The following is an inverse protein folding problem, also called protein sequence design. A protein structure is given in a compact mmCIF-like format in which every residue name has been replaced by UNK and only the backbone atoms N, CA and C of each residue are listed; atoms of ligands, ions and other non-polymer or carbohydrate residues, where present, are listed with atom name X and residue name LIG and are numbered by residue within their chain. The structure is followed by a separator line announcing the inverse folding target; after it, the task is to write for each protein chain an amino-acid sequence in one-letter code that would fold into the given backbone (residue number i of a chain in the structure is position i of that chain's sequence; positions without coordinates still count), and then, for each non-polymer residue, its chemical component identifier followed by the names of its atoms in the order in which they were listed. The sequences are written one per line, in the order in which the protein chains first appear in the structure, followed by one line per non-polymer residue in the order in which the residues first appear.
data_IF_055036533427
#
_entry.id   IF_055036533427
#
_cell.length_a   1.000
_cell.length_b   1.000
_cell.length_c   1.000
_cell.angle_alpha   90.00
_cell.angle_beta   90.00
_cell.angle_gamma   90.00
#
_symmetry.space_group_name_H-M   'P 1'
#
loop_
_entity.id
_entity.type
_entity.pdbx_description
1 polymer ?
#
# COMPACT_ATOMS: atom_id res chain seq x y z
N UNK A 1 -20.19 30.19 7.29
CA UNK A 1 -18.88 29.86 8.05
C UNK A 1 -19.51 29.29 9.07
N UNK A 2 -19.70 28.13 8.80
CA UNK A 2 -20.46 27.13 9.65
C UNK A 2 -19.00 26.69 10.76
N UNK A 3 -19.04 27.18 11.98
CA UNK A 3 -18.08 26.88 13.43
C UNK A 3 -18.22 25.12 13.26
N UNK A 4 -16.52 24.85 12.71
CA UNK A 4 -16.80 23.28 12.67
C UNK A 4 -16.75 23.24 14.45
N UNK A 5 -17.55 22.16 15.17
CA UNK A 5 -17.83 22.35 16.39
C UNK A 5 -16.21 20.91 16.63
N UNK A 6 -15.66 21.33 17.15
CA UNK A 6 -14.55 20.22 17.33
C UNK A 6 -15.40 19.48 18.57
N UNK A 7 -15.86 18.32 18.58
CA UNK A 7 -16.38 17.85 19.55
C UNK A 7 -15.35 17.44 20.57
N UNK A 8 -15.04 18.34 21.73
CA UNK A 8 -14.01 18.49 22.55
C UNK A 8 -14.26 16.71 23.41
N UNK A 9 -13.44 16.19 23.64
CA UNK A 9 -13.19 14.95 24.01
C UNK A 9 -13.14 14.99 25.61
N UNK A 10 -14.69 15.78 26.24
CA UNK A 10 -14.57 15.58 27.70
C UNK A 10 -14.37 14.63 28.66
N UNK A 11 -13.52 14.24 29.79
CA UNK A 11 -14.34 13.30 30.76
C UNK A 11 -15.49 12.74 31.00
N UNK A 12 -16.49 13.26 30.65
CA UNK A 12 -17.97 13.48 30.83
C UNK A 12 -18.98 12.85 29.89
N UNK A 13 -17.75 12.95 28.33
CA UNK A 13 -18.07 12.04 27.50
C UNK A 13 -18.29 10.90 27.25
N UNK A 14 -16.89 10.12 27.80
CA UNK A 14 -15.91 9.14 27.68
C UNK A 14 -16.94 8.56 28.69
N UNK A 15 -17.16 8.91 29.71
CA UNK A 15 -17.83 7.92 31.13
C UNK A 15 -19.70 7.36 30.79
N UNK A 16 -20.00 8.61 29.62
CA UNK A 16 -20.71 8.00 29.17
C UNK A 16 -21.42 7.53 28.14
N UNK A 17 -19.56 7.18 27.26
CA UNK A 17 -19.71 6.40 26.00
C UNK A 17 -18.82 5.29 26.40
N UNK A 18 -18.65 4.03 26.96
CA UNK A 18 -17.49 3.31 27.57
C UNK A 18 -16.96 2.23 26.43
N UNK A 19 -18.02 2.43 25.63
CA UNK A 19 -17.12 1.58 24.02
C UNK A 19 -16.12 2.38 23.26
N UNK A 20 -16.81 3.86 23.42
CA UNK A 20 -15.71 5.15 22.81
C UNK A 20 -14.47 5.12 23.58
N UNK A 21 -14.71 4.89 24.82
CA UNK A 21 -13.33 5.07 25.96
C UNK A 21 -12.67 3.52 25.83
N UNK A 22 -12.90 2.42 25.26
CA UNK A 22 -12.20 1.33 25.41
C UNK A 22 -11.49 1.49 23.91
N UNK A 23 -12.11 1.53 22.71
CA UNK A 23 -11.75 1.95 21.85
C UNK A 23 -10.38 2.81 21.70
N UNK A 24 -10.42 4.00 22.49
CA UNK A 24 -9.54 5.01 22.18
C UNK A 24 -8.72 4.62 23.16
N UNK A 25 -8.62 3.96 24.20
CA UNK A 25 -7.28 3.05 25.19
C UNK A 25 -7.00 2.17 24.41
N UNK A 26 -7.26 1.37 23.39
CA UNK A 26 -7.35 0.38 22.32
C UNK A 26 -6.27 0.59 21.41
N UNK A 27 -6.93 2.01 20.89
CA UNK A 27 -5.80 2.46 19.97
C UNK A 27 -4.43 3.52 20.48
N UNK A 28 -4.90 3.88 21.91
CA UNK A 28 -3.50 4.15 22.19
C UNK A 28 -2.46 3.45 22.65
N UNK A 29 -3.35 1.97 23.42
CA UNK A 29 -2.19 1.04 23.31
C UNK A 29 -1.45 0.65 22.17
N UNK A 30 -2.21 0.60 21.13
CA UNK A 30 -1.57 -0.01 19.72
C UNK A 30 -0.41 1.13 19.43
N UNK A 31 -0.43 2.45 19.53
CA UNK A 31 0.23 2.97 19.07
C UNK A 31 1.67 3.21 19.83
N UNK A 32 1.45 2.88 21.41
CA UNK A 32 2.10 2.62 22.38
C UNK A 32 3.52 1.37 21.58
N UNK A 33 2.56 0.73 21.54
CA UNK A 33 3.14 -0.97 21.40
C UNK A 33 4.61 -0.73 20.13
N UNK A 34 3.03 0.23 19.02
CA UNK A 34 4.28 0.57 17.94
C UNK A 34 5.59 1.54 18.07
N UNK A 35 5.57 2.29 18.68
CA UNK A 35 6.14 2.72 19.14
C UNK A 35 8.12 2.45 20.35
N UNK A 36 6.94 1.48 21.13
CA UNK A 36 8.17 0.34 21.81
C UNK A 36 8.30 -0.81 20.66
N UNK A 37 7.86 -1.10 19.75
CA UNK A 37 8.32 -2.55 18.88
C UNK A 37 9.14 -1.60 17.89
N UNK A 38 9.13 -0.40 17.25
CA UNK A 38 10.07 0.62 16.50
C UNK A 38 11.06 0.91 17.21
N UNK A 39 11.54 1.30 18.42
CA UNK A 39 12.32 1.29 19.22
C UNK A 39 13.50 0.11 19.41
N UNK A 40 12.64 -0.89 19.59
CA UNK A 40 13.39 -2.30 19.88
C UNK A 40 13.74 -2.79 18.53
N UNK A 41 13.25 -2.76 17.72
CA UNK A 41 13.85 -3.20 16.13
C UNK A 41 15.21 -2.34 15.98
N UNK A 42 15.02 -1.29 15.84
CA UNK A 42 16.07 0.06 15.88
C UNK A 42 17.38 -0.61 16.65
N UNK A 43 17.16 -0.82 17.89
CA UNK A 43 18.08 -1.34 18.70
C UNK A 43 18.70 -2.40 18.29
N UNK A 44 17.66 -3.42 17.78
CA UNK A 44 18.17 -4.74 17.10
C UNK A 44 19.24 -4.42 16.15
N UNK A 45 18.72 -3.89 15.52
CA UNK A 45 19.25 -3.62 13.90
C UNK A 45 20.61 -2.89 14.25
N UNK A 46 20.72 -1.80 14.90
CA UNK A 46 21.99 -1.60 15.26
C UNK A 46 23.01 -2.00 16.08
N UNK A 47 22.87 -3.08 16.68
CA UNK A 47 23.35 -4.32 17.58
C UNK A 47 23.85 -5.10 16.74
N UNK A 48 22.73 -5.83 15.73
CA UNK A 48 23.40 -6.64 14.73
C UNK A 48 24.30 -6.44 13.70
N UNK A 49 24.27 -4.98 13.11
CA UNK A 49 25.76 -4.30 12.03
C UNK A 49 26.68 -4.02 13.11
N UNK A 50 26.40 -3.81 14.45
CA UNK A 50 27.84 -3.55 15.16
C UNK A 50 28.36 -4.88 15.20
N UNK A 51 27.81 -5.49 14.71
CA UNK A 51 28.54 -7.15 14.89
C UNK A 51 28.70 -7.69 13.76
N UNK A 52 28.80 -6.94 12.87
CA UNK A 52 28.90 -7.15 11.67
C UNK A 52 28.47 -8.04 10.56
N UNK A 53 27.10 -8.78 11.14
CA UNK A 53 26.42 -9.44 10.63
C UNK A 53 25.12 -8.18 9.61
N UNK A 54 24.81 -9.25 8.48
CA UNK A 54 24.25 -8.96 7.56
C UNK A 54 22.76 -8.58 7.95
N UNK A 55 22.06 -7.33 7.66
CA UNK A 55 21.00 -7.25 8.07
C UNK A 55 19.67 -8.14 7.66
N UNK A 56 19.94 -8.40 6.63
CA UNK A 56 18.90 -9.20 5.64
C UNK A 56 19.90 -10.56 5.01
N UNK A 57 19.18 -11.66 4.98
CA UNK A 57 20.11 -12.74 4.15
C UNK A 57 20.10 -11.97 2.72
N UNK A 58 20.92 -12.13 1.72
CA UNK A 58 20.67 -11.63 0.58
C UNK A 58 19.95 -13.29 -0.33
N UNK A 59 18.95 -12.88 -0.80
CA UNK A 59 18.67 -14.17 -1.75
C UNK A 59 19.20 -14.09 -3.17
N UNK A 60 19.77 -14.82 -4.03
CA UNK A 60 20.34 -14.71 -5.47
C UNK A 60 19.04 -14.54 -6.21
N UNK A 61 19.30 -13.04 -6.64
CA UNK A 61 18.25 -12.77 -7.79
C UNK A 61 18.47 -13.45 -9.12
N UNK A 62 17.28 -13.64 -9.61
CA UNK A 62 16.85 -14.49 -11.02
C UNK A 62 17.10 -13.25 -11.75
N UNK A 63 17.79 -12.40 -12.81
CA UNK A 63 17.13 -11.16 -13.14
C UNK A 63 15.76 -11.71 -14.22
N UNK A 64 15.27 -10.59 -14.51
CA UNK A 64 13.49 -10.43 -15.37
C UNK A 64 13.78 -10.09 -16.64
N UNK A 65 12.54 -11.14 -17.03
CA UNK A 65 13.00 -10.66 -18.63
C UNK A 65 12.11 -9.55 -19.50
N UNK A 66 11.60 -8.82 -18.87
CA UNK A 66 10.41 -7.99 -19.51
C UNK A 66 11.05 -6.57 -19.61
N UNK A 67 10.89 -5.72 -20.71
CA UNK A 67 11.16 -4.46 -21.24
C UNK A 67 10.24 -3.43 -20.81
N UNK A 68 10.86 -2.33 -21.23
CA UNK A 68 10.33 -0.92 -21.01
C UNK A 68 8.58 -0.95 -21.89
N UNK A 69 8.68 -1.88 -22.97
CA UNK A 69 7.31 -1.90 -23.72
C UNK A 69 6.21 -2.66 -22.49
N UNK A 70 6.46 -3.60 -22.34
CA UNK A 70 6.00 -4.51 -21.63
C UNK A 70 5.20 -3.85 -20.24
N UNK A 71 6.05 -3.01 -19.12
CA UNK A 71 5.72 -2.02 -18.34
C UNK A 71 4.85 -1.31 -18.62
N UNK A 72 5.37 -0.30 -20.29
CA UNK A 72 3.93 0.75 -20.75
C UNK A 72 2.56 -0.19 -20.43
N UNK A 73 3.02 -1.35 -21.19
CA UNK A 73 1.69 -2.32 -21.48
C UNK A 73 0.58 -2.52 -20.24
N UNK A 74 1.30 -2.93 -19.46
CA UNK A 74 0.79 -2.98 -17.75
C UNK A 74 0.45 -1.94 -17.35
N UNK A 75 1.38 -1.04 -17.50
CA UNK A 75 0.72 0.75 -16.81
C UNK A 75 -0.85 0.75 -17.67
N UNK A 76 -0.97 0.71 -18.69
CA UNK A 76 -1.99 1.43 -19.81
C UNK A 76 -3.34 -0.16 -19.36
N UNK A 77 -3.04 -1.22 -19.04
CA UNK A 77 -4.29 -1.89 -18.68
C UNK A 77 -4.51 -1.86 -17.01
N UNK A 78 -3.65 -1.42 -16.35
CA UNK A 78 -3.72 -0.96 -14.89
C UNK A 78 -4.92 0.62 -15.32
N UNK A 79 -4.30 1.09 -16.01
CA UNK A 79 -5.60 2.22 -16.00
C UNK A 79 -7.00 1.87 -16.28
N UNK A 80 -6.85 1.55 -17.38
CA UNK A 80 -7.89 1.07 -18.65
C UNK A 80 -8.93 -0.28 -17.70
N UNK A 81 -8.91 -1.10 -16.54
CA UNK A 81 -9.25 -1.70 -15.67
C UNK A 81 -9.90 -0.61 -14.64
N UNK A 82 -8.99 0.15 -14.21
CA UNK A 82 -9.68 0.92 -13.45
C UNK A 82 -10.80 1.70 -13.42
N UNK A 83 -10.38 2.27 -14.98
CA UNK A 83 -11.55 3.45 -15.48
C UNK A 83 -12.66 2.13 -15.95
N UNK A 84 -12.72 1.10 -16.75
CA UNK A 84 -13.52 0.36 -16.71
C UNK A 84 -14.42 0.56 -15.24
N UNK A 85 -13.88 -0.28 -14.32
CA UNK A 85 -14.45 -1.07 -12.97
C UNK A 85 -15.32 -0.01 -12.75
N UNK A 86 -14.72 1.39 -12.89
CA UNK A 86 -15.17 2.67 -11.82
C UNK A 86 -16.30 3.35 -12.86
N UNK A 87 -16.54 3.03 -14.03
CA UNK A 87 -17.58 3.20 -14.90
C UNK A 87 -18.57 2.50 -14.86
N UNK A 88 -18.37 1.21 -14.50
CA UNK A 88 -19.11 -0.04 -14.51
C UNK A 88 -20.11 0.28 -13.20
N UNK A 89 -19.30 0.43 -12.25
CA UNK A 89 -20.01 0.83 -10.71
C UNK A 89 -21.09 2.15 -11.08
N UNK A 90 -20.72 2.80 -11.51
CA UNK A 90 -21.36 4.79 -11.71
C UNK A 90 -22.99 3.70 -12.25
N UNK A 91 -22.50 3.09 -13.18
CA UNK A 91 -23.57 2.94 -14.25
C UNK A 91 -24.45 1.82 -13.56
N UNK A 92 -24.15 1.28 -12.67
CA UNK A 92 -25.44 0.18 -12.05
C UNK A 92 -25.27 0.52 -10.84
N UNK A 93 -24.86 1.60 -10.45
CA UNK A 93 -25.55 2.20 -8.81
C UNK A 93 -26.46 3.01 -9.34
N UNK A 94 -27.55 3.20 -10.29
CA UNK A 94 -28.38 3.93 -10.82
C UNK A 94 -28.18 5.60 -10.57
N UNK A 95 -27.13 6.15 -10.73
CA UNK A 95 -26.79 7.52 -10.97
C UNK A 95 -27.52 8.52 -9.24
N UNK A 96 -27.65 7.04 -8.09
CA UNK A 96 -27.87 7.84 -6.94
C UNK A 96 -26.93 8.60 -6.26
N UNK A 97 -25.34 8.55 -7.37
CA UNK A 97 -24.29 9.56 -6.96
C UNK A 97 -24.14 10.63 -7.58
N UNK A 98 -25.43 11.32 -8.04
CA UNK A 98 -25.61 12.66 -8.63
C UNK A 98 -26.07 13.83 -8.04
N UNK A 99 -26.29 13.62 -6.70
CA UNK A 99 -26.30 14.45 -5.26
C UNK A 99 -25.02 15.05 -4.85
N UNK A 100 -23.98 14.44 -4.84
CA UNK A 100 -22.56 14.81 -4.25
C UNK A 100 -21.59 15.56 -5.58
N UNK A 101 -21.57 16.44 -5.97
CA UNK A 101 -20.89 16.81 -7.29
C UNK A 101 -19.80 17.80 -6.62
N UNK A 102 -18.85 17.15 -5.58
CA UNK A 102 -17.90 17.88 -5.29
C UNK A 102 -16.46 17.38 -5.62
N UNK A 103 -16.06 16.93 -6.87
CA UNK A 103 -15.27 16.46 -6.91
C UNK A 103 -13.91 15.46 -6.57
N UNK A 104 -14.51 14.56 -5.61
CA UNK A 104 -14.38 13.68 -4.44
C UNK A 104 -14.42 12.59 -4.67
N UNK A 105 -14.00 11.44 -4.82
CA UNK A 105 -13.73 9.80 -5.06
C UNK A 105 -14.64 9.15 -4.42
N UNK A 106 -15.77 8.85 -4.32
CA UNK A 106 -16.63 7.67 -2.89
C UNK A 106 -15.65 6.75 -2.92
N UNK A 107 -16.06 6.41 -1.35
CA UNK A 107 -14.86 5.16 -0.84
C UNK A 107 -15.61 3.67 -1.79
N UNK A 108 -16.92 3.69 -2.36
CA UNK A 108 -17.33 2.24 -3.01
C UNK A 108 -16.30 2.46 -4.78
N UNK A 109 -16.53 4.09 -5.31
CA UNK A 109 -15.59 4.24 -6.48
C UNK A 109 -14.35 3.61 -6.37
N UNK A 110 -13.51 3.71 -5.44
CA UNK A 110 -12.25 3.30 -5.23
C UNK A 110 -12.03 2.45 -4.93
N UNK A 111 -12.87 1.50 -3.87
CA UNK A 111 -13.27 -0.01 -4.06
C UNK A 111 -13.01 -0.88 -4.92
N UNK A 112 -14.22 -0.16 -6.15
CA UNK A 112 -14.71 -1.25 -6.97
C UNK A 112 -13.25 -0.56 -7.93
N UNK A 113 -12.66 0.18 -8.39
CA UNK A 113 -11.57 1.01 -9.34
C UNK A 113 -10.45 -0.05 -8.74
N UNK A 114 -10.39 -0.42 -7.16
CA UNK A 114 -8.95 -1.49 -7.07
C UNK A 114 -9.43 -2.63 -6.68
N UNK A 115 -11.15 -3.19 -7.21
CA UNK A 115 -10.94 -4.64 -7.85
C UNK A 115 -10.37 -4.32 -9.50
N UNK A 116 -10.59 -3.44 -10.57
CA UNK A 116 -10.11 -3.39 -11.49
C UNK A 116 -8.64 -3.18 -11.68
N UNK A 117 -8.13 -3.01 -10.63
CA UNK A 117 -6.49 -3.18 -10.21
C UNK A 117 -6.17 -4.77 -9.98
N UNK A 118 -6.76 -6.03 -9.07
CA UNK A 118 -6.41 -6.90 -9.28
C UNK A 118 -7.22 -7.86 -10.50
N UNK A 119 -7.99 -7.68 -11.01
CA UNK A 119 -8.23 -8.08 -12.56
C UNK A 119 -7.25 -7.92 -13.58
N UNK A 120 -6.56 -6.68 -13.44
CA UNK A 120 -5.52 -5.98 -14.54
C UNK A 120 -4.08 -6.58 -14.01
N UNK A 121 -4.02 -6.70 -12.42
CA UNK A 121 -2.87 -7.36 -12.17
C UNK A 121 -2.49 -9.07 -12.69
N UNK A 122 -3.97 -10.32 -12.81
CA UNK A 122 -4.07 -11.17 -13.26
C UNK A 122 -3.72 -11.72 -14.62
N UNK A 123 -4.59 -10.28 -15.60
CA UNK A 123 -4.47 -10.96 -17.30
C UNK A 123 -3.29 -10.16 -17.21
N UNK A 124 -2.07 -9.08 -16.90
CA UNK A 124 -0.51 -8.94 -16.30
C UNK A 124 -0.01 -10.18 -16.35
N UNK A 125 -0.86 -10.93 -15.70
CA UNK A 125 0.93 -11.61 -14.79
C UNK A 125 -0.01 -13.11 -15.81
N UNK A 126 -0.71 -13.28 -16.21
CA UNK A 126 -1.58 -14.53 -17.18
C UNK A 126 -0.68 -14.05 -18.87
N UNK A 127 -0.70 -12.50 -18.88
CA UNK A 127 0.10 -12.40 -20.29
C UNK A 127 1.90 -12.73 -19.92
N UNK A 128 2.30 -12.37 -18.99
CA UNK A 128 3.55 -12.53 -18.58
C UNK A 128 3.87 -13.74 -19.01
N UNK A 129 3.18 -14.93 -18.63
CA UNK A 129 3.40 -16.30 -18.12
C UNK A 129 3.30 -16.78 -19.72
N UNK A 130 2.01 -16.34 -20.41
CA UNK A 130 2.27 -16.94 -21.57
C UNK A 130 3.21 -16.27 -22.82
N UNK A 131 3.75 -15.13 -22.48
CA UNK A 131 4.33 -14.69 -23.28
C UNK A 131 6.00 -14.90 -23.25
N UNK A 132 6.03 -15.04 -22.22
CA UNK A 132 7.82 -15.43 -21.85
C UNK A 132 8.32 -16.83 -20.93
N UNK A 133 6.67 -17.68 -20.88
CA UNK A 133 7.03 -19.10 -20.34
C UNK A 133 7.88 -18.95 -19.13
N UNK A 134 7.19 -18.11 -18.11
CA UNK A 134 7.50 -17.86 -16.54
C UNK A 134 6.64 -18.40 -15.69
N UNK A 135 7.15 -18.69 -14.33
CA UNK A 135 6.17 -19.58 -13.83
C UNK A 135 5.90 -17.83 -12.80
N UNK A 136 4.82 -18.54 -11.87
CA UNK A 136 4.49 -17.48 -10.87
C UNK A 136 5.39 -17.39 -10.13
N UNK A 137 6.50 -18.12 -9.82
CA UNK A 137 7.59 -17.84 -8.34
C UNK A 137 8.50 -17.36 -8.95
N UNK A 138 9.09 -17.13 -10.40
CA UNK A 138 9.95 -16.08 -11.14
C UNK A 138 9.21 -14.79 -11.04
N UNK A 139 8.12 -14.41 -10.67
CA UNK A 139 7.30 -12.89 -10.37
C UNK A 139 7.58 -12.37 -8.99
N UNK A 140 8.03 -13.38 -8.25
CA UNK A 140 8.01 -13.45 -6.64
C UNK A 140 6.97 -14.10 -5.76
N UNK A 141 5.97 -14.95 -6.42
CA UNK A 141 5.17 -15.31 -5.35
C UNK A 141 5.97 -16.39 -5.39
N UNK A 142 6.07 -16.97 -3.61
CA UNK A 142 7.05 -17.86 -2.89
C UNK A 142 6.09 -18.14 -1.66
N UNK A 143 5.68 -19.49 -1.86
CA UNK A 143 4.72 -19.79 -0.23
C UNK A 143 5.58 -20.66 0.46
N UNK A 144 6.60 -20.95 0.39
CA UNK A 144 7.80 -21.80 0.82
C UNK A 144 8.06 -20.17 2.24
N UNK A 145 8.27 -20.49 3.54
CA UNK A 145 8.92 -19.52 4.30
C UNK A 145 8.24 -18.29 4.61
N UNK A 146 6.93 -18.54 4.33
CA UNK A 146 5.57 -17.00 3.99
C UNK A 146 5.56 -16.61 5.95
N UNK A 147 5.97 -17.53 6.52
CA UNK A 147 5.95 -17.07 8.23
C UNK A 147 7.10 -16.21 8.30
N UNK A 148 8.57 -16.35 7.53
CA UNK A 148 9.43 -15.69 7.98
C UNK A 148 9.58 -14.29 6.97
N UNK A 149 8.27 -14.03 6.07
CA UNK A 149 8.52 -13.21 5.09
C UNK A 149 7.77 -11.66 5.61
N UNK A 150 6.74 -12.95 6.35
CA UNK A 150 5.62 -11.70 7.34
C UNK A 150 6.31 -11.24 8.78
N UNK A 151 7.04 -11.67 8.92
CA UNK A 151 8.07 -11.06 10.35
C UNK A 151 8.96 -10.52 9.47
N UNK A 152 9.64 -10.37 8.84
CA UNK A 152 10.65 -9.75 7.88
C UNK A 152 9.82 -7.89 7.73
N UNK A 153 8.43 -8.21 7.03
CA UNK A 153 7.69 -7.27 6.74
C UNK A 153 7.35 -6.32 7.96
N UNK A 154 6.85 -6.92 8.95
CA UNK A 154 6.74 -6.93 10.29
C UNK A 154 7.71 -5.55 11.71
N UNK A 155 8.92 -6.30 11.14
CA UNK A 155 9.76 -6.00 11.82
C UNK A 155 10.58 -4.69 10.81
N UNK A 156 10.39 -5.02 9.43
CA UNK A 156 10.98 -3.31 7.91
C UNK A 156 9.71 -2.29 8.72
N UNK A 157 8.63 -3.02 8.82
CA UNK A 157 7.43 -1.87 8.77
C UNK A 157 8.01 -1.00 10.05
N UNK A 158 8.03 -1.87 11.44
CA UNK A 158 8.33 -0.89 12.59
C UNK A 158 9.53 -0.14 12.55
N UNK A 159 10.29 -0.64 11.80
CA UNK A 159 12.25 0.46 11.47
C UNK A 159 11.65 1.72 10.18
N UNK A 160 10.93 1.27 9.17
CA UNK A 160 10.48 2.18 8.59
C UNK A 160 9.72 3.06 9.04
N UNK A 161 8.66 2.96 9.81
CA UNK A 161 7.48 3.55 9.87
C UNK A 161 7.77 5.10 10.40
N UNK A 162 8.78 4.72 11.97
CA UNK A 162 9.13 6.41 11.97
C UNK A 162 10.33 6.95 11.27
N UNK A 163 11.04 6.83 10.29
CA UNK A 163 11.57 7.44 9.30
C UNK A 163 10.33 8.41 8.26
N UNK A 164 9.68 7.15 7.19
CA UNK A 164 8.34 8.02 6.94
C UNK A 164 7.45 8.70 7.39
N UNK A 165 6.84 8.66 8.91
CA UNK A 165 6.58 10.14 9.69
C UNK A 165 7.56 11.24 10.15
N UNK A 166 9.02 11.38 10.09
CA UNK A 166 9.90 12.31 10.70
C UNK A 166 9.59 12.75 8.89
N UNK A 167 9.97 12.13 7.75
CA UNK A 167 9.68 12.53 6.33
C UNK A 167 8.60 13.59 6.47
N UNK A 168 7.67 12.65 6.63
CA UNK A 168 6.41 13.37 6.09
C UNK A 168 5.87 14.81 6.64
N UNK A 169 6.55 14.57 7.94
CA UNK A 169 5.82 15.68 8.80
C UNK A 169 7.36 17.06 9.24
N UNK A 170 8.59 16.33 8.39
CA UNK A 170 9.31 17.68 7.73
C UNK A 170 8.76 18.11 6.66
N UNK A 171 8.48 17.37 5.50
CA UNK A 171 7.81 17.95 4.21
C UNK A 171 6.74 18.80 4.56
N UNK A 172 6.07 18.13 5.77
CA UNK A 172 4.30 18.92 5.62
C UNK A 172 5.01 20.18 6.30
N UNK A 173 5.73 20.16 7.80
CA UNK A 173 6.28 21.62 8.22
C UNK A 173 6.68 22.72 7.15
N UNK A 174 7.69 21.93 5.81
CA UNK A 174 8.47 22.84 5.37
C UNK A 174 7.58 23.51 4.09
N UNK A 175 6.92 22.20 3.09
CA UNK A 175 6.12 23.20 2.22
C UNK A 175 4.32 23.82 2.83
N UNK A 176 4.18 23.85 4.01
CA UNK A 176 2.84 24.30 4.68
C UNK A 176 2.08 23.83 3.90
N UNK A 177 2.07 22.47 3.09
CA UNK A 177 0.49 22.01 3.38
C UNK A 177 -0.08 20.96 4.39
N UNK A 178 -1.10 21.03 4.19
CA UNK A 178 -1.81 20.07 5.12
C UNK A 178 -2.40 19.33 4.25
N UNK A 179 -1.72 17.68 4.85
CA UNK A 179 -2.08 16.49 4.16
C UNK A 179 -3.49 16.24 3.94
N UNK A 180 -3.85 15.90 3.30
CA UNK A 180 -4.85 15.72 2.20
C UNK A 180 -5.22 14.13 1.99
N UNK A 181 -5.94 13.34 2.28
CA UNK A 181 -6.04 11.95 1.50
C UNK A 181 -7.55 12.03 1.37
N UNK A 182 -7.58 11.79 0.20
CA UNK A 182 -8.99 11.62 -0.42
C UNK A 182 -9.84 10.79 -0.07
N UNK A 183 -9.69 9.59 0.05
CA UNK A 183 -9.92 8.25 0.31
C UNK A 183 -10.30 8.21 2.19
N UNK A 184 -9.28 8.97 3.01
CA UNK A 184 -9.33 9.61 4.68
C UNK A 184 -10.77 10.29 5.06
N UNK A 185 -10.79 12.03 3.79
CA UNK A 185 -11.81 12.63 3.85
C UNK A 185 -12.79 12.29 3.62
N UNK A 186 -12.77 11.22 2.50
CA UNK A 186 -14.64 10.61 2.08
C UNK A 186 -14.79 9.48 3.22
N UNK A 187 -13.94 8.81 4.02
CA UNK A 187 -14.31 7.71 5.15
C UNK A 187 -14.50 8.61 6.50
N UNK A 188 -14.11 10.20 6.74
CA UNK A 188 -14.36 10.88 7.29
C UNK A 188 -15.70 12.07 7.03
N UNK A 189 -16.09 12.00 5.71
CA UNK A 189 -17.53 12.65 5.60
C UNK A 189 -18.46 11.54 5.56
N UNK A 190 -18.58 10.60 5.11
CA UNK A 190 -19.34 9.34 5.36
C UNK A 190 -19.03 8.31 6.25
N UNK A 191 -19.25 8.48 7.58
CA UNK A 191 -18.58 7.88 8.88
C UNK A 191 -19.58 6.57 8.60
N UNK A 192 -20.17 5.62 8.13
CA UNK A 192 -21.07 4.47 7.61
C UNK A 192 -19.70 2.89 7.94
N UNK A 193 -19.99 2.31 8.15
CA UNK A 193 -19.31 1.15 8.68
C UNK A 193 -18.76 0.45 7.25
N UNK A 194 -19.85 0.45 6.59
CA UNK A 194 -19.60 0.13 4.71
C UNK A 194 -17.86 0.76 4.38
N UNK A 195 -18.10 2.41 4.51
CA UNK A 195 -17.24 2.96 4.01
C UNK A 195 -15.81 3.04 5.07
N UNK A 196 -15.92 2.73 6.14
CA UNK A 196 -14.88 2.25 6.87
C UNK A 196 -14.16 0.52 6.05
N UNK A 197 -14.91 0.08 6.07
CA UNK A 197 -14.72 -1.74 5.87
C UNK A 197 -14.27 -1.61 4.31
N UNK A 198 -14.84 -0.56 2.95
CA UNK A 198 -14.44 -0.04 2.08
C UNK A 198 -13.13 0.26 2.21
N UNK A 199 -12.71 1.16 2.62
CA UNK A 199 -11.54 2.27 2.45
C UNK A 199 -10.58 1.23 3.40
N UNK A 200 -10.68 0.64 4.52
CA UNK A 200 -9.95 -0.30 5.07
C UNK A 200 -9.24 -1.54 4.18
N UNK A 201 -10.30 -2.55 3.37
CA UNK A 201 -9.53 -2.95 2.12
C UNK A 201 -9.29 -2.76 1.48
N UNK A 202 -8.84 -1.24 1.01
CA UNK A 202 -8.89 -0.71 -0.12
C UNK A 202 -7.37 -0.56 0.13
N UNK A 203 -7.21 0.08 1.01
CA UNK A 203 -6.42 0.72 1.95
C UNK A 203 -5.16 -0.76 2.57
N UNK A 204 -5.39 -1.54 2.78
CA UNK A 204 -4.72 -2.58 3.70
C UNK A 204 -4.51 -3.81 2.73
N UNK A 205 -5.47 -3.86 2.23
CA UNK A 205 -5.24 -4.83 0.76
C UNK A 205 -4.54 -4.93 -0.44
N UNK A 206 -5.88 -3.71 -0.93
CA UNK A 206 -6.11 -3.89 -2.94
C UNK A 206 -4.84 -3.33 -3.01
N UNK A 207 -4.62 -2.18 -2.68
CA UNK A 207 -3.44 -0.72 -2.63
C UNK A 207 -2.35 -1.50 -2.40
N UNK A 208 -1.55 -2.07 -1.88
CA UNK A 208 -0.47 -3.04 -1.34
C UNK A 208 -0.12 -3.85 -2.50
N UNK A 209 -0.98 -4.77 -2.52
CA UNK A 209 -1.01 -5.21 -3.78
C UNK A 209 -0.34 -5.07 -5.17
N UNK A 210 -1.39 -3.80 -5.66
CA UNK A 210 -0.97 -3.21 -6.37
C UNK A 210 0.46 -2.70 -6.53
N UNK A 211 1.03 -2.04 -5.45
CA UNK A 211 2.25 -1.27 -5.38
C UNK A 211 3.11 -2.75 -5.50
N UNK A 212 3.04 -3.35 -4.44
CA UNK A 212 4.11 -4.81 -4.49
C UNK A 212 3.72 -5.21 -5.80
N UNK A 213 3.11 -5.45 -7.25
CA UNK A 213 3.03 -5.92 -8.34
C UNK A 213 4.10 -4.73 -9.11
N UNK A 214 3.68 -3.07 -8.76
CA UNK A 214 3.93 -2.17 -10.27
C UNK A 214 5.28 -1.89 -9.34
N UNK A 215 5.31 -2.13 -8.18
CA UNK A 215 7.29 -1.51 -7.79
C UNK A 215 8.52 -2.80 -7.86
N UNK A 216 7.61 -3.86 -7.20
CA UNK A 216 8.60 -4.96 -6.90
C UNK A 216 8.67 -5.73 -8.20
N UNK A 217 7.58 -6.15 -8.76
CA UNK A 217 7.28 -7.14 -9.86
C UNK A 217 8.04 -6.19 -11.61
N UNK A 218 6.54 -5.29 -12.03
CA UNK A 218 7.58 -4.66 -13.00
C UNK A 218 8.83 -3.77 -12.76
N UNK A 219 8.57 -2.76 -12.25
CA UNK A 219 9.31 -1.71 -12.37
C UNK A 219 10.97 -2.41 -11.65
N UNK A 220 11.05 -2.56 -10.36
CA UNK A 220 12.47 -3.39 -10.12
C UNK A 220 12.99 -4.51 -11.18
N UNK A 221 12.12 -5.48 -11.53
CA UNK A 221 12.23 -6.43 -12.52
C UNK A 221 13.25 -5.91 -13.71
N UNK A 222 12.45 -4.49 -14.46
CA UNK A 222 12.70 -3.87 -15.34
C UNK A 222 13.95 -3.60 -14.82
N UNK A 223 14.39 -3.09 -14.21
CA UNK A 223 16.03 -1.96 -13.66
C UNK A 223 16.54 -3.47 -14.02
N UNK A 224 16.53 -4.61 -12.99
CA UNK A 224 17.45 -5.35 -12.88
C UNK A 224 17.74 -5.91 -14.05
N UNK A 225 16.90 -5.58 -15.53
CA UNK A 225 17.64 -6.42 -16.77
C UNK A 225 18.17 -5.48 -17.63
N UNK A 226 18.89 -4.40 -16.78
CA UNK A 226 19.67 -3.55 -17.42
C UNK A 226 20.70 -4.22 -16.55
N UNK A 227 21.22 -4.61 -15.76
CA UNK A 227 22.49 -5.35 -15.47
C UNK A 227 23.03 -6.67 -15.92
N UNK A 228 21.91 -7.25 -16.49
CA UNK A 228 22.58 -8.57 -17.27
C UNK A 228 22.88 -7.71 -18.76
N UNK A 229 22.38 -7.08 -19.24
CA UNK A 229 22.77 -6.50 -20.82
C UNK A 229 23.96 -5.82 -20.96
N UNK A 230 25.22 -6.65 -20.30
CA UNK A 230 26.92 -6.36 -20.37
C UNK A 230 26.57 -7.48 -21.19
N UNK A 231 27.51 -7.30 -22.54
CA UNK A 231 27.40 -8.60 -23.35
C UNK A 231 28.97 -9.40 -22.29
N UNK A 232 28.59 -10.49 -22.38
CA UNK A 232 29.87 -12.10 -22.04
C UNK A 232 30.72 -11.65 -22.96
N UNK A 233 31.97 -10.71 -22.19
CA UNK A 233 33.26 -10.79 -23.14
C UNK A 233 33.40 -12.13 -23.43
N UNK A 234 33.77 -11.98 -24.78
CA UNK A 234 34.72 -13.49 -25.69
C UNK A 234 35.54 -13.90 -24.56
N UNK A 235 35.30 -15.31 -24.40
CA UNK A 235 36.22 -16.05 -23.76
C UNK A 235 37.38 -16.45 -25.08
N UNK A 236 38.71 -15.74 -24.83
CA UNK A 236 40.06 -16.05 -26.04
C UNK A 236 40.39 -17.53 -25.09
#
# INVERSE_FOLDING_TARGET
MNDKQTIELTPELLEQNPVLALALSAMSLLVIALLVGSLASWIYLIARVRRGQPLLEVEPCVPRVWGLADLAMVAVLLVACQIFFATLYTRFSNGEMQGEVHGQVSAAVAAFASLGNIVAIALALMWMALRFDVSPQHVGFRFKGWWRQLQIGAIATLVVLPVVYLLMAAVSIGLHSEYKHPLLDEVRRNATLTSYLMGGVTAVLLAPLAEEFLFRVMIQGWLQSWSVSTPKQIVF
#
